data_IF_742672936708
#
_entry.id   IF_742672936708
#
_cell.length_a   1.000
_cell.length_b   1.000
_cell.length_c   1.000
_cell.angle_alpha   90.00
_cell.angle_beta   90.00
_cell.angle_gamma   90.00
#
_symmetry.space_group_name_H-M   'P 1'
#
loop_
_entity.id
_entity.type
_entity.pdbx_description
1 polymer ?
#
# COMPACT_ATOMS: atom_id res chain seq x y z
N UNK A 1 6.50 -13.56 -19.30
CA UNK A 1 7.83 -12.94 -18.85
C UNK A 1 6.89 -12.57 -17.01
N UNK A 2 7.00 -13.51 -16.04
CA UNK A 2 6.55 -12.65 -15.20
C UNK A 2 7.65 -10.97 -14.28
N UNK A 3 6.91 -9.98 -14.58
CA UNK A 3 7.66 -8.84 -14.06
C UNK A 3 7.71 -9.25 -12.12
N UNK A 4 8.85 -9.80 -11.94
CA UNK A 4 9.19 -9.49 -10.07
C UNK A 4 9.10 -8.19 -9.83
N UNK A 5 7.62 -7.88 -9.85
CA UNK A 5 7.71 -6.11 -9.15
C UNK A 5 8.66 -5.91 -7.89
N UNK A 6 9.28 -5.07 -8.02
CA UNK A 6 10.26 -5.08 -6.82
C UNK A 6 9.62 -3.84 -5.93
N UNK A 7 10.12 -3.87 -4.31
CA UNK A 7 9.55 -2.86 -3.80
C UNK A 7 9.20 -1.45 -4.10
N UNK A 8 10.47 -0.41 -5.04
CA UNK A 8 10.23 0.44 -5.44
C UNK A 8 8.88 0.77 -6.75
N UNK A 9 8.13 0.23 -7.33
CA UNK A 9 7.33 -0.30 -8.39
C UNK A 9 6.31 0.10 -7.70
N UNK A 10 5.81 -1.14 -6.50
CA UNK A 10 4.65 -1.42 -5.49
C UNK A 10 4.18 -0.22 -4.96
N UNK A 11 5.53 0.67 -4.29
CA UNK A 11 5.38 1.61 -2.93
C UNK A 11 4.71 2.36 -4.06
N UNK A 12 5.29 2.90 -5.45
CA UNK A 12 4.99 4.06 -6.62
C UNK A 12 3.58 3.49 -6.84
N UNK A 13 3.14 2.78 -7.14
CA UNK A 13 1.65 2.23 -7.14
C UNK A 13 0.78 2.43 -6.09
N UNK A 14 1.00 1.79 -5.34
CA UNK A 14 0.42 2.63 -3.97
C UNK A 14 0.13 4.26 -3.59
N UNK A 15 1.24 4.47 -3.71
CA UNK A 15 1.24 6.00 -3.70
C UNK A 15 -0.01 6.63 -4.65
N UNK A 16 -0.06 6.59 -5.68
CA UNK A 16 -0.79 6.83 -6.80
C UNK A 16 -1.97 6.40 -6.60
N UNK A 17 -2.32 5.16 -5.94
CA UNK A 17 -3.80 4.90 -5.55
C UNK A 17 -4.36 5.37 -4.46
N UNK A 18 -3.46 5.62 -3.36
CA UNK A 18 -3.94 6.74 -1.96
C UNK A 18 -4.27 8.02 -2.73
N UNK A 19 -3.06 8.56 -3.58
CA UNK A 19 -3.78 10.07 -4.47
C UNK A 19 -5.21 9.97 -5.45
N UNK A 20 -5.76 8.63 -5.84
CA UNK A 20 -6.92 8.66 -6.36
C UNK A 20 -8.00 8.04 -5.39
N UNK A 21 -7.28 8.09 -4.10
CA UNK A 21 -8.59 7.39 -3.27
C UNK A 21 -9.15 6.37 -2.90
N UNK A 22 -8.26 5.09 -4.15
CA UNK A 22 -8.42 3.86 -4.58
C UNK A 22 -7.80 3.25 -3.38
N UNK A 23 -8.59 3.34 -1.89
CA UNK A 23 -8.04 2.89 -0.41
C UNK A 23 -7.53 1.36 -0.53
N UNK A 24 -8.07 0.81 -1.34
CA UNK A 24 -8.67 -0.69 -1.03
C UNK A 24 -7.35 -1.50 -2.47
N UNK A 25 -6.87 -0.85 -2.97
CA UNK A 25 -5.82 -1.42 -4.09
C UNK A 25 -4.30 -0.25 -3.25
N UNK A 26 -4.53 0.35 -2.93
CA UNK A 26 -3.48 0.73 -1.85
C UNK A 26 -2.93 -0.02 -0.54
N UNK A 27 -4.18 -0.08 -0.04
CA UNK A 27 -3.68 -1.42 1.03
C UNK A 27 -2.94 -1.88 0.48
N UNK A 28 -3.13 -3.37 0.11
CA UNK A 28 -3.15 -4.38 -1.09
C UNK A 28 -1.33 -4.22 -1.53
N UNK A 29 -1.54 -3.04 -2.48
CA UNK A 29 -0.23 -2.91 -2.58
C UNK A 29 1.07 -2.34 -1.56
N UNK A 30 0.79 -1.83 -0.63
CA UNK A 30 1.27 -1.15 0.95
C UNK A 30 1.59 -2.98 1.09
N UNK A 31 0.84 -3.25 1.49
CA UNK A 31 0.92 -4.43 2.19
C UNK A 31 2.29 -5.54 1.47
N UNK A 32 1.95 -5.77 -0.33
CA UNK A 32 3.04 -6.31 -1.24
C UNK A 32 4.23 -5.80 -0.89
N UNK A 33 3.98 -4.97 -1.01
CA UNK A 33 5.54 -3.49 -0.95
C UNK A 33 6.71 -4.13 0.40
N UNK A 34 5.82 -4.43 1.46
CA UNK A 34 5.95 -4.75 2.59
C UNK A 34 7.02 -5.74 2.59
N UNK A 35 6.64 -7.01 2.13
CA UNK A 35 6.88 -8.11 2.29
C UNK A 35 8.42 -8.21 0.64
N UNK A 36 8.43 -7.17 -0.05
CA UNK A 36 8.93 -7.32 -0.69
C UNK A 36 10.54 -6.64 -0.40
N UNK A 37 10.73 -5.74 0.87
CA UNK A 37 11.20 -4.82 1.14
C UNK A 37 12.52 -5.51 2.57
N UNK A 38 13.99 -5.55 2.29
CA UNK A 38 14.80 -6.20 3.74
C UNK A 38 14.92 -5.13 4.59
N UNK A 39 14.72 -3.70 4.20
CA UNK A 39 14.96 -2.15 4.84
C UNK A 39 13.25 -2.23 6.42
N UNK A 40 14.06 -2.68 7.41
CA UNK A 40 12.91 -2.26 8.39
C UNK A 40 12.24 -1.45 8.49
N UNK A 41 12.80 -0.01 8.26
CA UNK A 41 12.26 1.45 8.55
C UNK A 41 11.18 1.97 6.85
N UNK A 42 11.64 1.15 5.86
CA UNK A 42 10.70 0.57 4.55
C UNK A 42 9.42 -0.10 4.82
N UNK A 43 9.71 -1.39 5.43
CA UNK A 43 8.44 -2.44 6.00
C UNK A 43 7.44 -1.37 7.09
N UNK A 44 8.13 -1.02 8.30
CA UNK A 44 7.32 -0.30 8.80
C UNK A 44 6.36 0.70 8.58
N UNK A 45 6.80 1.74 7.46
CA UNK A 45 6.34 2.56 6.66
C UNK A 45 5.38 2.06 5.84
N UNK A 46 5.43 0.65 5.35
CA UNK A 46 4.04 0.15 4.37
C UNK A 46 2.86 0.00 5.19
N UNK A 47 3.72 -0.84 6.16
CA UNK A 47 3.19 -1.33 7.28
C UNK A 47 2.01 -0.26 7.88
N UNK A 48 2.27 0.94 8.60
CA UNK A 48 1.81 2.23 8.80
C UNK A 48 1.08 2.44 7.60
N UNK A 49 1.15 2.61 6.16
CA UNK A 49 0.13 3.23 5.30
C UNK A 49 -0.96 2.26 4.75
N UNK A 50 -0.95 0.59 4.89
CA UNK A 50 -1.92 -0.22 4.83
C UNK A 50 -2.60 0.08 6.15
N UNK A 51 -2.38 0.65 7.24
CA UNK A 51 -3.18 0.18 8.61
C UNK A 51 -4.59 1.83 8.29
N UNK A 52 -3.30 2.79 7.87
CA UNK A 52 -4.02 4.29 7.39
C UNK A 52 -5.27 4.05 6.58
N UNK A 53 -4.90 3.39 5.49
CA UNK A 53 -5.89 3.09 4.21
C UNK A 53 -6.95 2.32 4.64
N UNK A 54 -6.61 1.72 5.55
CA UNK A 54 -7.99 0.18 6.48
C UNK A 54 -8.48 1.09 7.32
N UNK A 55 -8.38 1.69 8.05
CA UNK A 55 -8.50 2.28 9.29
C UNK A 55 -9.21 3.47 8.57
N UNK A 56 -9.16 4.27 7.29
CA UNK A 56 -9.85 5.61 6.73
C UNK A 56 -10.83 4.41 6.06
N UNK A 57 -11.01 3.38 5.49
CA UNK A 57 -12.06 3.32 4.77
C UNK A 57 -12.84 2.37 5.53
N UNK A 58 -12.25 1.78 6.84
CA UNK A 58 -13.59 1.43 8.10
C UNK A 58 -14.19 2.82 8.75
N UNK A 59 -13.65 3.85 8.74
CA UNK A 59 -14.44 4.61 9.10
C UNK A 59 -15.16 5.16 8.43
N UNK A 60 -14.89 5.37 7.39
CA UNK A 60 -16.09 5.99 5.97
C UNK A 60 -16.03 4.92 4.95
N UNK A 61 -17.39 4.53 5.75
CA UNK A 61 -18.34 2.97 4.76
C UNK A 61 -18.91 3.44 3.50
N UNK A 62 -19.30 4.69 3.41
CA UNK A 62 -20.08 5.31 2.34
C UNK A 62 -19.03 5.45 0.89
N UNK A 63 -17.74 5.35 0.98
CA UNK A 63 -16.96 5.38 -0.02
C UNK A 63 -16.32 4.37 -0.79
N UNK A 64 -17.24 2.83 -0.40
CA UNK A 64 -16.92 1.74 -1.31
C UNK A 64 -17.08 1.93 -2.79
#
# INVERSE_FOLDING_TARGET
MEIKECFHVLSKKAALAEKNMDLVSAFELWKQASLLCKNAKNIDWCINRAMFCEAFLSRNPNRK
#
